data_IF_383280889096
#
_entry.id   IF_383280889096
#
_cell.length_a   1.000
_cell.length_b   1.000
_cell.length_c   1.000
_cell.angle_alpha   90.00
_cell.angle_beta   90.00
_cell.angle_gamma   90.00
#
_symmetry.space_group_name_H-M   'P 1'
#
loop_
_entity.id
_entity.type
_entity.pdbx_description
1 polymer ?
#
# COMPACT_ATOMS: atom_id res chain seq x y z
N UNK A 1 5.07 -12.67 -29.56
CA UNK A 1 3.71 -13.01 -30.04
C UNK A 1 2.50 -12.22 -30.58
N UNK A 2 1.77 -12.39 -31.36
CA UNK A 2 1.03 -11.05 -32.24
C UNK A 2 0.21 -10.77 -31.19
N UNK A 3 -0.83 -11.54 -30.58
CA UNK A 3 -1.77 -11.03 -29.38
C UNK A 3 -0.95 -10.45 -27.85
N UNK A 4 0.40 -9.91 -27.81
CA UNK A 4 0.70 -9.41 -26.86
C UNK A 4 0.78 -8.41 -26.51
N UNK A 5 -0.28 -7.47 -26.31
CA UNK A 5 -0.15 -5.75 -26.42
C UNK A 5 0.40 -5.43 -25.03
N UNK A 6 1.16 -4.03 -24.87
CA UNK A 6 1.38 -3.22 -23.86
C UNK A 6 -0.05 -3.54 -22.86
N UNK A 7 0.43 -4.26 -21.99
CA UNK A 7 0.29 -4.06 -20.47
C UNK A 7 -0.01 -3.30 -19.13
N UNK A 8 -0.28 -2.11 -18.82
CA UNK A 8 0.32 -1.16 -17.78
C UNK A 8 0.39 -2.48 -16.62
N UNK A 9 2.20 -2.17 -15.76
CA UNK A 9 2.37 -2.82 -14.95
C UNK A 9 1.35 -3.09 -13.54
N UNK A 10 -0.12 -2.24 -13.42
CA UNK A 10 -0.76 -2.51 -12.35
C UNK A 10 -1.94 -3.35 -12.84
N UNK A 11 -2.25 -3.48 -13.80
CA UNK A 11 -3.06 -4.53 -14.04
C UNK A 11 -2.39 -5.96 -14.32
N UNK A 12 -1.40 -5.92 -14.59
CA UNK A 12 -0.56 -7.72 -14.60
C UNK A 12 -0.87 -7.85 -13.04
N UNK A 13 -0.18 -7.02 -11.77
CA UNK A 13 -0.51 -6.93 -10.52
C UNK A 13 -2.12 -7.49 -10.02
N UNK A 14 -2.74 -7.27 -10.59
CA UNK A 14 -4.55 -7.02 -10.33
C UNK A 14 -4.83 -8.70 -10.63
N UNK A 15 -4.58 -8.88 -12.02
CA UNK A 15 -4.80 -10.53 -12.77
C UNK A 15 -3.48 -11.48 -12.09
N UNK A 16 -2.28 -11.13 -11.40
CA UNK A 16 -2.09 -12.08 -10.29
C UNK A 16 -2.44 -12.40 -9.23
N UNK A 17 -3.10 -11.48 -8.58
CA UNK A 17 -4.00 -11.69 -7.78
C UNK A 17 -5.39 -12.36 -7.86
N UNK A 18 -6.04 -12.36 -9.04
CA UNK A 18 -6.93 -12.91 -9.36
C UNK A 18 -6.58 -14.28 -9.54
N UNK A 19 -5.37 -14.93 -10.19
CA UNK A 19 -4.77 -15.80 -10.44
C UNK A 19 -4.45 -16.94 -9.00
N UNK A 20 -4.34 -16.17 -7.97
CA UNK A 20 -4.03 -16.59 -6.77
C UNK A 20 -5.39 -16.52 -5.88
N UNK A 21 -6.32 -16.34 -6.25
CA UNK A 21 -7.84 -16.52 -5.81
C UNK A 21 -8.11 -17.35 -5.96
N UNK A 22 -8.09 -17.67 -7.23
CA UNK A 22 -8.56 -18.83 -8.44
C UNK A 22 -7.79 -20.36 -7.64
N UNK A 23 -6.52 -20.32 -7.28
CA UNK A 23 -5.71 -21.06 -6.55
C UNK A 23 -6.43 -21.68 -5.25
N UNK A 24 -7.54 -20.56 -4.58
CA UNK A 24 -7.82 -20.39 -3.41
C UNK A 24 -7.31 -19.65 -2.23
N UNK A 25 -6.10 -19.21 -2.63
CA UNK A 25 -5.18 -17.87 -1.90
C UNK A 25 -5.84 -16.87 -1.87
N UNK A 26 -6.16 -16.11 -0.89
CA UNK A 26 -5.93 -14.80 -0.50
C UNK A 26 -5.57 -13.84 0.63
N UNK A 27 -4.43 -13.30 0.13
CA UNK A 27 -4.13 -12.39 0.97
C UNK A 27 -4.92 -11.77 2.00
N UNK A 28 -4.28 -11.49 3.55
CA UNK A 28 -4.94 -10.86 4.72
C UNK A 28 -5.18 -9.60 4.43
N UNK A 29 -3.80 -8.89 3.64
CA UNK A 29 -3.29 -7.56 3.69
C UNK A 29 -2.40 -7.17 2.26
N UNK A 30 -2.01 -6.66 1.50
CA UNK A 30 -1.83 -6.64 0.42
C UNK A 30 -0.24 -5.13 0.86
N UNK A 31 0.57 -5.23 0.45
CA UNK A 31 1.35 -4.08 0.96
C UNK A 31 2.33 -4.19 -0.65
N UNK A 32 2.30 -2.46 -0.74
CA UNK A 32 2.75 -2.22 -1.93
C UNK A 32 3.67 -0.72 -1.92
N UNK A 33 4.65 -0.56 -2.83
CA UNK A 33 5.10 0.64 -3.46
C UNK A 33 4.88 2.14 -3.41
N UNK A 34 5.21 2.99 -3.77
CA UNK A 34 4.65 4.45 -4.22
C UNK A 34 4.31 3.92 -5.66
N UNK A 35 5.04 3.27 -6.55
CA UNK A 35 4.37 3.05 -7.78
C UNK A 35 3.29 2.47 -8.10
N UNK A 36 2.48 1.77 -6.92
CA UNK A 36 1.58 0.78 -6.61
C UNK A 36 0.15 1.97 -5.71
N UNK A 37 0.73 2.56 -5.15
CA UNK A 37 -0.14 3.63 -4.27
C UNK A 37 -0.44 4.23 -4.76
N UNK A 38 0.06 5.03 -5.30
CA UNK A 38 -0.11 6.49 -6.05
C UNK A 38 -1.52 6.02 -7.18
N UNK A 39 -1.29 4.76 -7.92
CA UNK A 39 -2.47 4.47 -9.12
C UNK A 39 -3.85 4.37 -8.50
N UNK A 40 -4.22 5.16 -9.20
CA UNK A 40 -6.04 5.19 -8.57
C UNK A 40 -7.15 4.04 -8.86
N UNK A 41 -6.56 3.33 -10.46
CA UNK A 41 -7.20 2.23 -10.70
C UNK A 41 -6.71 1.10 -9.65
N UNK A 42 -5.29 1.04 -9.84
CA UNK A 42 -4.75 0.00 -9.17
C UNK A 42 -5.65 -0.29 -7.71
N UNK A 43 -5.30 1.03 -6.68
CA UNK A 43 -6.75 1.14 -5.63
C UNK A 43 -7.83 0.88 -6.01
N UNK A 44 -8.60 0.97 -6.57
CA UNK A 44 -10.13 0.75 -7.16
C UNK A 44 -10.00 -0.52 -7.44
N UNK A 45 -9.40 -1.51 -8.08
CA UNK A 45 -8.89 -2.75 -8.54
C UNK A 45 -8.96 -3.80 -6.92
N UNK A 46 -8.29 -3.28 -6.01
CA UNK A 46 -8.12 -3.73 -4.60
C UNK A 46 -9.88 -4.03 -4.19
N UNK A 47 -9.86 -2.83 -3.86
CA UNK A 47 -11.13 -2.34 -3.53
C UNK A 47 -12.52 -2.94 -3.66
N UNK A 48 -12.55 -3.14 -5.41
CA UNK A 48 -13.88 -4.22 -6.23
C UNK A 48 -13.37 -5.67 -5.66
N UNK A 49 -12.29 -6.17 -5.63
CA UNK A 49 -11.89 -7.57 -4.75
C UNK A 49 -11.97 -7.52 -3.28
N UNK A 50 -12.70 -6.39 -2.55
CA UNK A 50 -12.70 -6.58 -1.08
C UNK A 50 -11.05 -6.83 -0.61
N UNK A 51 -10.00 -6.44 -1.56
CA UNK A 51 -8.77 -6.50 -0.68
C UNK A 51 -8.15 -5.49 0.30
N UNK A 52 -7.91 -6.03 1.48
CA UNK A 52 -7.44 -5.04 2.67
C UNK A 52 -6.06 -4.52 2.03
N UNK A 53 -5.37 -3.27 2.00
CA UNK A 53 -4.36 -3.07 1.77
C UNK A 53 -3.40 -1.93 2.36
N UNK A 54 -2.43 -1.54 2.75
CA UNK A 54 -1.51 -0.84 3.18
C UNK A 54 -0.38 -0.42 2.10
N UNK A 55 -0.57 0.55 1.26
CA UNK A 55 0.20 1.16 0.27
C UNK A 55 1.30 2.74 0.67
N UNK A 56 2.31 2.08 0.39
CA UNK A 56 3.15 3.50 0.05
C UNK A 56 2.58 4.63 -0.50
N UNK A 57 3.07 6.00 -0.48
CA UNK A 57 2.71 6.71 -1.18
C UNK A 57 3.81 8.42 -1.25
N UNK A 58 3.68 9.00 -1.87
CA UNK A 58 4.34 10.39 -2.08
C UNK A 58 3.06 11.49 -1.27
N UNK A 59 3.73 12.42 -0.29
CA UNK A 59 3.18 13.63 0.47
C UNK A 59 2.29 14.67 -0.42
N UNK A 60 3.08 14.61 -1.61
CA UNK A 60 2.05 14.99 -2.75
C UNK A 60 1.08 15.19 -2.89
N UNK A 61 0.75 14.01 -2.77
CA UNK A 61 -0.89 13.03 -2.96
C UNK A 61 -1.88 14.39 -2.17
N UNK A 62 -3.22 14.08 -2.85
CA UNK A 62 -4.36 15.40 -2.55
C UNK A 62 -5.63 14.63 -1.55
N UNK A 63 -5.66 14.66 -0.57
CA UNK A 63 -7.04 15.14 0.17
C UNK A 63 -7.83 15.57 0.44
N UNK A 64 -9.24 15.72 1.20
CA UNK A 64 -9.80 16.28 2.18
C UNK A 64 -9.91 15.93 3.60
N UNK A 65 -9.71 16.60 4.53
CA UNK A 65 -9.53 16.31 5.51
C UNK A 65 -10.84 15.19 6.05
N UNK A 66 -10.68 14.62 7.15
CA UNK A 66 -11.73 13.75 7.94
C UNK A 66 -13.66 14.10 7.67
N UNK A 67 -13.49 15.33 8.38
CA UNK A 67 -14.55 16.17 8.34
C UNK A 67 -15.33 16.89 7.11
N UNK A 68 -14.45 16.71 5.75
CA UNK A 68 -14.88 17.52 4.90
C UNK A 68 -15.89 16.81 3.87
N UNK A 69 -17.53 17.37 4.30
CA UNK A 69 -18.28 16.85 2.84
C UNK A 69 -18.69 17.57 1.68
N UNK A 70 -19.10 16.63 0.60
CA UNK A 70 -19.65 17.52 0.06
C UNK A 70 -20.89 18.41 -0.17
N UNK A 71 -21.09 19.32 -0.95
CA UNK A 71 -22.56 20.26 -0.77
C UNK A 71 -22.99 20.54 -1.81
N UNK A 72 -24.33 19.71 -1.99
CA UNK A 72 -25.41 20.25 -3.42
C UNK A 72 -26.35 21.90 -2.74
N UNK A 73 -26.30 22.11 -3.29
CA UNK A 73 -26.83 23.32 -3.30
C UNK A 73 -28.31 22.88 -3.75
N UNK A 74 -29.71 23.94 -3.20
CA UNK A 74 -31.17 23.06 -3.74
C UNK A 74 -31.15 23.46 -5.34
N UNK A 75 -32.43 22.43 -5.86
CA UNK A 75 -32.47 22.78 -7.11
C UNK A 75 -33.56 23.85 -7.35
N UNK A 76 -33.20 24.72 -8.14
CA UNK A 76 -33.76 25.81 -8.41
C UNK A 76 -35.12 25.80 -9.43
N UNK A 77 -35.39 24.10 -9.92
CA UNK A 77 -36.17 23.88 -11.40
C UNK A 77 -36.24 24.02 -12.38
N UNK A 78 -35.25 24.76 -12.82
CA UNK A 78 -33.95 24.99 -13.87
C UNK A 78 -32.98 24.66 -14.36
N UNK A 79 -32.48 23.55 -16.22
CA UNK A 79 -31.65 22.97 -15.94
C UNK A 79 -31.34 21.93 -15.61
N UNK A 80 -30.49 21.34 -15.45
CA UNK A 80 -29.81 19.57 -14.89
C UNK A 80 -29.60 20.23 -13.38
N UNK A 81 -30.49 18.99 -12.24
CA UNK A 81 -30.16 18.98 -10.99
C UNK A 81 -28.63 19.34 -10.87
N UNK A 82 -28.25 19.88 -9.51
CA UNK A 82 -27.05 20.17 -9.42
C UNK A 82 -26.39 18.40 -8.50
N UNK A 83 -25.21 18.49 -8.67
CA UNK A 83 -24.90 17.16 -8.27
C UNK A 83 -23.79 17.35 -6.72
N UNK A 84 -23.87 16.67 -5.68
CA UNK A 84 -22.86 16.87 -4.93
C UNK A 84 -21.73 16.64 -4.80
N UNK A 85 -20.74 17.87 -4.47
CA UNK A 85 -19.16 18.22 -4.56
C UNK A 85 -18.57 18.79 -3.59
N UNK A 86 -17.52 18.55 -3.09
CA UNK A 86 -16.65 19.17 -2.11
C UNK A 86 -16.13 20.68 -2.66
N UNK A 87 -16.47 21.88 -1.39
CA UNK A 87 -15.84 22.98 -2.33
C UNK A 87 -14.66 23.75 -1.86
N UNK A 88 -14.39 22.94 -0.78
CA UNK A 88 -12.99 22.66 0.05
C UNK A 88 -11.77 22.20 -1.38
N UNK A 89 -10.84 23.07 -1.57
CA UNK A 89 -9.51 22.86 -2.43
C UNK A 89 -9.03 21.61 -1.57
N UNK A 90 -8.99 20.29 -1.98
CA UNK A 90 -7.79 19.38 -1.13
C UNK A 90 -6.26 19.58 -0.88
N UNK A 91 -6.02 19.52 -0.12
CA UNK A 91 -4.83 19.78 0.43
C UNK A 91 -3.82 19.08 0.14
N UNK A 92 -2.36 18.93 0.11
CA UNK A 92 -1.50 17.73 0.12
C UNK A 92 -1.11 17.18 1.64
N UNK A 93 -1.28 15.53 1.64
CA UNK A 93 -1.13 14.63 2.76
C UNK A 93 -0.10 15.17 3.61
N UNK A 94 0.91 15.78 3.38
CA UNK A 94 1.97 16.62 4.09
C UNK A 94 1.15 17.60 4.81
N UNK A 95 0.65 18.24 4.36
CA UNK A 95 -0.21 19.43 4.89
C UNK A 95 -1.27 19.29 6.33
N UNK A 96 -2.13 18.37 5.25
CA UNK A 96 -2.62 17.45 6.57
C UNK A 96 -1.71 16.91 7.71
N UNK A 97 -0.60 16.23 7.70
CA UNK A 97 0.39 16.08 8.94
C UNK A 97 0.60 16.80 9.12
N UNK A 98 1.36 17.81 8.38
CA UNK A 98 1.80 19.43 9.70
C UNK A 98 0.83 20.09 10.23
N UNK A 99 -0.64 19.86 9.89
CA UNK A 99 -1.44 20.77 10.56
C UNK A 99 -1.45 20.04 11.77
N UNK A 100 -2.04 18.81 11.79
CA UNK A 100 -2.43 18.27 12.91
C UNK A 100 -1.55 18.14 14.20
N UNK A 101 0.20 18.45 13.15
CA UNK A 101 1.25 18.86 14.81
C UNK A 101 1.74 17.29 14.64
N UNK A 102 3.21 17.04 15.05
CA UNK A 102 4.30 16.05 15.30
C UNK A 102 3.31 15.73 17.09
N UNK A 103 2.95 16.82 17.84
CA UNK A 103 2.23 15.85 18.59
C UNK A 103 1.32 15.27 18.88
N UNK A 104 0.40 15.26 18.23
CA UNK A 104 -0.62 14.23 17.70
C UNK A 104 -0.42 12.87 17.42
N UNK A 105 1.46 12.72 17.16
CA UNK A 105 1.29 11.43 16.69
C UNK A 105 2.13 10.55 18.14
N UNK A 106 2.65 9.19 17.47
CA UNK A 106 3.01 8.44 18.59
C UNK A 106 4.48 7.75 18.44
N UNK A 107 5.09 7.24 19.54
CA UNK A 107 6.54 6.46 19.04
C UNK A 107 6.10 5.01 19.32
N UNK A 108 5.99 4.37 17.67
CA UNK A 108 5.82 3.39 17.44
C UNK A 108 6.73 2.50 17.58
N UNK A 109 6.85 1.13 18.53
CA UNK A 109 8.26 0.18 17.92
C UNK A 109 7.77 -1.16 17.40
N UNK A 110 7.80 -1.12 16.18
CA UNK A 110 7.06 -2.22 15.21
C UNK A 110 8.15 -3.86 15.09
N UNK A 111 9.33 -3.94 15.21
CA UNK A 111 10.05 -4.75 15.80
C UNK A 111 11.59 -4.40 16.40
N UNK A 112 12.05 -5.86 16.84
CA UNK A 112 13.35 -5.66 17.11
C UNK A 112 14.33 -5.88 16.21
N UNK A 113 15.01 -4.55 15.83
CA UNK A 113 16.33 -5.42 14.87
C UNK A 113 17.59 -5.90 15.57
N UNK A 114 17.97 -6.30 14.74
CA UNK A 114 19.64 -7.00 15.16
C UNK A 114 20.40 -5.94 15.65
N UNK A 115 20.43 -4.86 16.17
CA UNK A 115 21.52 -4.09 16.54
C UNK A 115 20.52 -3.10 18.26
N UNK A 116 18.98 -2.40 17.28
CA UNK A 116 18.00 -1.86 18.57
C UNK A 116 16.91 -2.38 17.89
N UNK A 117 15.61 -1.48 19.11
CA UNK A 117 14.34 -1.79 18.61
C UNK A 117 14.15 -0.57 17.52
N UNK A 118 13.35 -1.45 16.09
CA UNK A 118 13.17 -0.25 14.95
C UNK A 118 11.69 0.39 15.95
N UNK A 119 11.90 1.30 16.21
CA UNK A 119 10.91 2.43 16.49
C UNK A 119 11.38 3.75 16.15
N UNK A 120 10.05 4.76 15.82
CA UNK A 120 9.84 5.45 15.41
C UNK A 120 8.66 6.80 15.31
N UNK A 121 8.75 8.11 15.66
CA UNK A 121 7.57 8.52 15.40
C UNK A 121 5.95 8.77 14.49
N UNK A 122 5.55 8.31 14.12
CA UNK A 122 3.98 8.81 13.68
C UNK A 122 2.88 9.24 13.88
N UNK A 123 2.29 10.39 12.72
CA UNK A 123 1.10 10.89 12.90
C UNK A 123 0.33 9.36 11.57
N UNK A 124 -0.89 9.25 12.76
CA UNK A 124 -1.82 8.66 12.16
C UNK A 124 -3.31 9.38 11.95
N UNK A 125 -4.04 9.86 10.39
CA UNK A 125 -5.16 10.81 10.26
C UNK A 125 -5.82 9.72 9.40
N UNK A 126 -7.18 10.15 9.83
CA UNK A 126 -8.39 9.59 8.73
C UNK A 126 -8.11 10.89 7.46
N UNK A 127 -8.36 10.39 6.48
CA UNK A 127 -8.42 11.47 4.95
C UNK A 127 -9.14 11.23 4.13
N UNK A 128 -9.92 11.82 3.28
CA UNK A 128 -10.23 11.37 1.92
C UNK A 128 -9.68 11.38 0.47
N UNK A 129 -9.33 10.60 -0.16
CA UNK A 129 -8.28 10.78 -1.13
C UNK A 129 -8.78 11.79 -2.17
N UNK A 130 -8.67 13.03 -2.70
CA UNK A 130 -9.03 13.68 -3.95
C UNK A 130 -8.66 12.48 -4.88
N UNK A 131 -7.20 12.72 -5.06
CA UNK A 131 -6.32 12.41 -6.33
C UNK A 131 -7.04 12.75 -8.16
N UNK A 132 -6.43 12.07 -9.11
CA UNK A 132 -6.97 12.19 -9.96
C UNK A 132 -8.42 12.32 -10.77
N UNK A 133 -9.04 11.05 -10.15
CA UNK A 133 -9.81 10.33 -10.76
C UNK A 133 -10.73 10.14 -8.95
N UNK A 134 -11.12 10.72 -8.09
CA UNK A 134 -12.09 10.20 -6.71
C UNK A 134 -13.42 9.57 -7.45
N UNK A 135 -13.75 8.65 -6.94
CA UNK A 135 -14.88 7.55 -7.27
C UNK A 135 -15.74 8.02 -5.38
N UNK A 136 -16.88 9.13 -5.34
CA UNK A 136 -17.71 9.07 -4.84
C UNK A 136 -18.69 8.20 -4.45
N UNK A 137 -19.24 7.97 -3.18
CA UNK A 137 -20.31 7.05 -3.43
C UNK A 137 -21.43 7.82 -3.66
N UNK A 138 -22.71 7.50 -3.74
CA UNK A 138 -23.68 8.04 -4.25
C UNK A 138 -24.59 9.77 -3.75
N UNK A 139 -24.00 9.77 -2.51
CA UNK A 139 -24.24 11.20 -1.27
C UNK A 139 -23.08 12.05 -2.32
N UNK A 140 -21.60 11.94 -2.71
CA UNK A 140 -21.01 12.55 -3.43
C UNK A 140 -19.77 12.53 -2.30
N UNK A 141 -19.97 11.54 -1.20
CA UNK A 141 -18.98 11.54 -0.30
C UNK A 141 -17.92 10.34 -1.02
N UNK A 142 -16.20 11.23 -0.47
CA UNK A 142 -15.51 10.09 -0.80
C UNK A 142 -14.48 9.29 0.62
N UNK A 143 -14.88 7.87 0.61
CA UNK A 143 -14.26 7.19 1.66
C UNK A 143 -13.36 7.09 2.22
N UNK A 144 -12.94 7.76 3.95
CA UNK A 144 -12.16 7.70 4.61
C UNK A 144 -10.82 6.09 4.10
N UNK A 145 -10.10 6.96 4.42
CA UNK A 145 -8.75 5.84 4.35
C UNK A 145 -7.94 6.49 5.19
N UNK A 146 -7.03 5.71 5.94
CA UNK A 146 -6.23 5.99 7.01
C UNK A 146 -4.62 6.71 5.96
N UNK A 147 -4.35 7.42 6.63
CA UNK A 147 -3.03 8.46 6.17
C UNK A 147 -1.64 8.20 7.85
N UNK A 148 -0.67 7.32 7.33
CA UNK A 148 0.09 7.19 7.90
C UNK A 148 1.48 8.03 7.54
N UNK A 149 1.86 8.82 8.71
CA UNK A 149 2.94 9.51 8.06
C UNK A 149 4.28 8.82 9.12
N UNK A 150 5.11 8.42 8.42
CA UNK A 150 6.66 8.21 9.59
C UNK A 150 7.28 10.04 10.02
N UNK A 151 7.25 10.63 11.01
CA UNK A 151 7.79 11.83 11.67
C UNK A 151 9.23 11.65 12.20
N UNK A 152 10.12 11.05 11.63
CA UNK A 152 11.27 11.16 12.94
C UNK A 152 11.61 12.14 13.73
N UNK A 153 11.90 11.92 15.33
CA UNK A 153 12.58 13.08 15.93
C UNK A 153 13.48 13.74 15.45
N UNK A 154 14.25 13.72 14.66
CA UNK A 154 15.47 14.38 14.05
C UNK A 154 14.88 15.03 12.73
N UNK A 155 14.00 14.80 12.24
CA UNK A 155 13.12 15.82 10.90
C UNK A 155 12.50 16.97 11.14
N UNK A 156 12.47 18.07 10.36
CA UNK A 156 11.88 18.69 10.34
C UNK A 156 10.34 18.68 10.14
N UNK A 157 10.22 17.51 8.90
CA UNK A 157 8.78 17.15 8.42
C UNK A 157 8.84 15.80 8.41
N UNK A 158 7.64 14.94 8.17
CA UNK A 158 7.49 13.79 7.54
C UNK A 158 7.96 13.43 6.77
N UNK A 159 8.81 12.12 7.08
CA UNK A 159 9.84 11.57 5.48
C UNK A 159 9.11 10.36 4.86
N UNK A 160 7.79 9.66 5.13
CA UNK A 160 7.16 9.00 4.41
C UNK A 160 5.98 8.94 4.90
N UNK A 161 5.42 7.89 3.56
CA UNK A 161 4.07 8.45 4.12
C UNK A 161 3.22 6.75 3.27
N UNK A 162 1.76 6.52 3.97
CA UNK A 162 1.33 5.75 3.44
C UNK A 162 -0.34 5.36 3.43
N UNK A 163 -0.80 4.43 2.65
CA UNK A 163 -2.84 5.13 2.95
C UNK A 163 -3.32 3.53 3.22
N UNK A 164 -3.76 3.60 3.86
CA UNK A 164 -4.92 2.26 3.97
C UNK A 164 -6.15 2.12 4.01
N UNK A 165 -6.71 0.81 3.31
CA UNK A 165 -8.23 0.80 3.59
C UNK A 165 -9.05 -0.09 4.74
N UNK A 166 -7.79 -0.17 6.11
CA UNK A 166 -8.18 -1.09 7.12
C UNK A 166 -9.18 -0.32 7.79
N UNK A 167 -9.96 -1.51 8.82
CA UNK A 167 -10.54 -0.89 9.74
C UNK A 167 -9.79 0.33 10.63
N UNK A 168 -10.68 1.04 11.31
CA UNK A 168 -10.49 2.23 12.08
C UNK A 168 -10.08 1.79 13.95
N UNK A 169 -10.83 1.08 13.90
CA UNK A 169 -10.16 0.13 15.41
C UNK A 169 -8.97 -0.66 15.25
N UNK A 170 -8.07 -0.96 13.86
CA UNK A 170 -7.06 -1.22 14.45
C UNK A 170 -6.21 -0.74 15.05
N UNK A 171 -5.38 -1.24 15.81
CA UNK A 171 -4.32 -0.63 16.75
C UNK A 171 -3.25 0.02 15.74
N UNK A 172 -2.61 1.14 16.49
CA UNK A 172 -1.30 1.66 15.72
C UNK A 172 -0.36 1.61 15.55
N UNK A 173 -0.09 0.15 16.31
CA UNK A 173 1.06 -0.69 16.10
C UNK A 173 0.99 -1.87 15.01
N UNK A 174 -0.19 -1.97 14.48
CA UNK A 174 -0.76 -3.09 13.81
C UNK A 174 -0.61 -2.39 12.39
N UNK A 175 -1.26 -1.45 12.02
CA UNK A 175 -1.11 -0.71 10.88
C UNK A 175 0.40 -0.05 10.33
N UNK A 176 1.47 0.24 11.64
CA UNK A 176 2.93 0.45 11.74
C UNK A 176 3.56 -0.79 11.15
N UNK A 177 3.07 -1.66 11.60
CA UNK A 177 3.49 -3.09 11.38
C UNK A 177 3.65 -3.38 9.98
N UNK A 178 2.30 -3.05 9.54
CA UNK A 178 1.75 -3.30 8.08
C UNK A 178 2.72 -2.02 6.97
N UNK A 179 2.93 -1.29 7.34
CA UNK A 179 3.24 0.19 6.51
C UNK A 179 4.55 -0.05 6.26
N UNK A 180 5.39 -1.18 7.55
CA UNK A 180 7.12 -1.55 7.22
C UNK A 180 7.56 -2.69 6.94
N UNK A 181 6.60 -3.68 6.85
CA UNK A 181 6.28 -5.27 6.18
C UNK A 181 6.77 -4.78 4.95
N UNK A 182 7.13 -3.99 3.96
CA UNK A 182 7.90 -4.05 2.28
C UNK A 182 9.11 -3.66 3.27
N UNK A 183 9.72 -4.10 3.60
CA UNK A 183 11.56 -4.38 3.87
C UNK A 183 11.38 -5.70 3.64
N UNK A 184 10.48 -6.75 4.38
CA UNK A 184 10.35 -7.97 3.85
C UNK A 184 10.64 -8.73 2.19
N UNK A 185 9.40 -7.89 1.22
CA UNK A 185 9.72 -7.70 0.09
C UNK A 185 11.11 -7.16 -0.55
N UNK A 186 11.78 -6.72 0.21
CA UNK A 186 13.56 -6.07 -0.05
C UNK A 186 14.27 -7.20 0.14
N UNK A 187 13.79 -8.15 1.04
CA UNK A 187 14.72 -9.38 1.51
C UNK A 187 14.65 -10.18 0.68
N UNK A 188 13.46 -10.49 0.69
CA UNK A 188 12.86 -11.65 -0.02
C UNK A 188 13.67 -11.54 -1.63
N UNK A 189 13.63 -10.76 -2.00
CA UNK A 189 14.31 -9.84 -3.17
C UNK A 189 15.93 -10.48 -3.29
N UNK A 190 16.33 -9.97 -1.74
CA UNK A 190 17.72 -9.81 -1.91
C UNK A 190 18.08 -11.58 -1.54
N UNK A 191 17.53 -12.20 -1.32
CA UNK A 191 17.65 -13.83 -1.26
C UNK A 191 17.44 -14.32 -2.61
N UNK A 192 16.11 -14.27 -3.28
CA UNK A 192 15.58 -14.67 -4.20
C UNK A 192 17.20 -14.52 -5.74
N UNK A 193 17.62 -13.02 -5.73
CA UNK A 193 18.90 -12.78 -6.48
C UNK A 193 20.49 -13.32 -6.41
N UNK A 194 20.69 -13.08 -4.93
CA UNK A 194 22.09 -13.28 -4.27
C UNK A 194 22.47 -14.81 -4.09
N UNK A 195 21.57 -14.99 -3.43
CA UNK A 195 21.56 -16.86 -2.98
C UNK A 195 20.92 -17.95 -3.78
N UNK A 196 19.86 -17.22 -4.22
CA UNK A 196 19.13 -18.18 -5.12
C UNK A 196 18.59 -18.40 -6.42
N UNK A 197 19.43 -16.78 -7.30
CA UNK A 197 20.48 -17.04 -8.25
C UNK A 197 19.09 -16.40 -9.28
N UNK A 198 18.01 -15.91 -9.10
CA UNK A 198 17.13 -14.97 -9.70
C UNK A 198 17.63 -14.22 -10.56
N UNK A 199 19.24 -13.73 -10.80
CA UNK A 199 19.51 -12.51 -11.89
C UNK A 199 20.70 -13.56 -12.52
N UNK A 200 21.07 -14.75 -12.11
CA UNK A 200 22.05 -15.33 -12.55
C UNK A 200 21.53 -16.54 -13.91
N UNK A 201 20.60 -16.17 -14.41
CA UNK A 201 20.25 -16.49 -16.08
C UNK A 201 20.90 -15.96 -16.77
N UNK A 202 21.76 -16.70 -17.74
CA UNK A 202 22.55 -15.89 -18.87
C UNK A 202 21.94 -16.84 -20.21
N UNK A 203 20.96 -17.76 -20.39
CA UNK A 203 20.18 -18.30 -21.35
C UNK A 203 19.43 -17.23 -22.08
N UNK A 204 19.39 -17.55 -23.59
CA UNK A 204 18.64 -16.54 -24.36
C UNK A 204 16.84 -16.95 -24.91
N UNK A 205 16.50 -18.39 -24.45
CA UNK A 205 15.21 -19.27 -24.47
C UNK A 205 14.18 -18.67 -23.44
N UNK A 206 13.04 -18.32 -23.90
CA UNK A 206 12.07 -17.91 -22.72
C UNK A 206 11.86 -19.05 -21.95
N UNK A 207 11.43 -20.30 -22.73
CA UNK A 207 11.75 -21.63 -22.08
C UNK A 207 12.92 -21.65 -20.87
N UNK A 208 13.97 -21.82 -21.17
CA UNK A 208 14.63 -21.71 -20.25
C UNK A 208 14.58 -20.58 -19.33
N UNK A 209 14.52 -19.87 -19.55
CA UNK A 209 14.41 -18.69 -18.34
C UNK A 209 13.25 -19.06 -17.41
N UNK A 210 12.18 -19.48 -18.38
CA UNK A 210 10.65 -20.24 -17.60
C UNK A 210 11.24 -20.58 -16.35
N UNK A 211 11.90 -21.63 -17.06
CA UNK A 211 11.87 -22.92 -16.05
C UNK A 211 13.34 -22.61 -14.83
N UNK A 212 13.95 -22.12 -15.31
CA UNK A 212 15.26 -20.83 -13.90
C UNK A 212 14.36 -20.44 -12.96
N UNK A 213 13.39 -19.18 -13.01
CA UNK A 213 12.83 -18.57 -12.37
C UNK A 213 11.59 -19.60 -11.99
N UNK A 214 11.15 -20.58 -12.07
CA UNK A 214 10.54 -21.59 -11.77
C UNK A 214 10.89 -22.33 -10.26
N UNK A 215 11.97 -23.04 -11.00
CA UNK A 215 12.65 -23.40 -9.80
C UNK A 215 13.46 -22.66 -8.82
N UNK A 216 13.83 -21.46 -8.96
CA UNK A 216 14.21 -20.31 -7.76
C UNK A 216 13.05 -20.02 -6.86
N UNK A 217 11.92 -20.05 -7.67
CA UNK A 217 10.31 -19.47 -6.35
C UNK A 217 10.84 -20.77 -5.92
N UNK A 218 10.48 -22.49 -6.26
CA UNK A 218 10.56 -23.07 -5.73
C UNK A 218 11.38 -23.39 -4.48
N UNK A 219 12.63 -22.82 -4.47
CA UNK A 219 13.49 -23.21 -3.59
C UNK A 219 13.28 -21.92 -2.56
N UNK A 220 12.96 -20.90 -2.85
CA UNK A 220 12.76 -19.55 -2.35
C UNK A 220 11.15 -20.24 -1.27
N UNK A 221 10.47 -20.73 -1.81
CA UNK A 221 9.10 -21.46 -0.70
C UNK A 221 9.77 -21.93 0.02
N UNK A 222 10.22 -23.55 -0.62
CA UNK A 222 11.04 -24.37 0.67
C UNK A 222 11.68 -23.64 1.53
N UNK A 223 12.80 -22.69 1.29
CA UNK A 223 13.67 -22.10 2.44
C UNK A 223 12.49 -21.16 3.36
N UNK A 224 11.37 -20.52 2.84
CA UNK A 224 10.51 -19.56 3.24
C UNK A 224 9.47 -20.56 4.62
N UNK A 225 9.11 -22.10 3.85
CA UNK A 225 8.35 -22.93 4.87
C UNK A 225 9.36 -23.46 6.20
N UNK A 226 11.19 -23.99 5.57
CA UNK A 226 12.02 -24.52 6.63
C UNK A 226 12.19 -23.21 7.81
N UNK A 227 12.00 -21.64 7.49
CA UNK A 227 12.18 -20.72 8.38
C UNK A 227 10.70 -20.70 9.42
N UNK A 228 9.24 -21.33 8.63
CA UNK A 228 8.37 -21.16 9.51
C UNK A 228 8.36 -22.26 10.72
N UNK A 229 8.88 -23.45 10.27
CA UNK A 229 8.92 -24.66 10.68
C UNK A 229 10.53 -24.57 11.24
N UNK A 230 11.35 -24.23 11.83
CA UNK A 230 12.67 -24.40 11.68
C UNK A 230 12.76 -26.06 13.12
N UNK A 231 13.82 -26.67 11.95
CA UNK A 231 14.26 -27.77 13.27
C UNK A 231 15.04 -27.86 14.39
N UNK A 232 15.02 -26.72 14.68
CA UNK A 232 15.70 -25.85 16.09
C UNK A 232 15.38 -24.71 16.09
N UNK A 233 15.11 -23.89 17.31
CA UNK A 233 15.08 -22.62 17.28
C UNK A 233 16.24 -21.91 17.47
N UNK A 234 16.13 -20.50 16.43
CA UNK A 234 17.74 -19.82 16.21
C UNK A 234 17.91 -19.34 17.78
N UNK A 235 19.53 -19.47 17.70
CA UNK A 235 20.19 -19.11 18.98
C UNK A 235 19.76 -17.43 19.01
N UNK A 236 19.34 -17.41 20.54
CA UNK A 236 18.90 -16.09 21.02
C UNK A 236 20.21 -15.06 20.91
#
# INVERSE_FOLDING_TARGET
PDTEHHRPKWQLALDMLDDLAAAGLRPAVLVADTGYGANADFRRGLDGRGLAWMLQIKGEMTAHGEEAVPYQPDYGGLGPRPLPRYRTRPAALREHVLAAGRGRGRTVTWRKGSKAAMSSHFVLLRVRLAGRRPKPAADGTIGLVWLIAQWPEDEAEPVKYWISNLPADLPATDLVRLAKARWRIEHDYRELKSALGLDHFEGRSFIGWHRHVTLVTAAHLFLTEQRNSPKAPARA
#
